data_IF_426138130181
#
_entry.id   IF_426138130181
#
_cell.length_a   1.000
_cell.length_b   1.000
_cell.length_c   1.000
_cell.angle_alpha   90.00
_cell.angle_beta   90.00
_cell.angle_gamma   90.00
#
_symmetry.space_group_name_H-M   'P 1'
#
loop_
_entity.id
_entity.type
_entity.pdbx_description
1 polymer ?
#
# COMPACT_ATOMS: atom_id res chain seq x y z
N UNK A 1 -22.81 16.14 17.97
CA UNK A 1 -22.21 16.03 19.08
C UNK A 1 -20.71 16.09 18.31
N UNK A 2 -20.02 17.28 18.79
CA UNK A 2 -18.55 17.80 18.73
C UNK A 2 -17.89 17.10 18.92
N UNK A 3 -17.24 16.05 18.68
CA UNK A 3 -15.84 14.97 19.05
C UNK A 3 -14.82 16.40 19.04
N UNK A 4 -14.44 17.07 20.55
CA UNK A 4 -13.06 17.86 20.79
C UNK A 4 -11.67 17.35 20.79
N UNK A 5 -11.95 16.19 19.44
CA UNK A 5 -10.61 15.35 19.02
C UNK A 5 -9.43 16.67 19.47
N UNK A 6 -9.23 16.63 20.66
CA UNK A 6 -7.54 17.63 20.81
C UNK A 6 -6.68 16.94 19.87
N UNK A 7 -5.89 16.72 19.15
CA UNK A 7 -4.63 16.36 18.91
C UNK A 7 -3.63 15.75 20.26
N UNK A 8 -3.06 14.53 20.17
CA UNK A 8 -1.99 14.06 20.83
C UNK A 8 -0.86 14.90 20.24
N UNK A 9 -0.41 16.02 21.35
CA UNK A 9 0.99 16.39 20.85
C UNK A 9 2.02 15.86 21.76
N UNK A 10 3.12 15.20 21.65
CA UNK A 10 4.21 14.19 22.02
C UNK A 10 5.25 15.50 22.44
N UNK A 11 5.96 15.92 22.95
CA UNK A 11 6.67 17.01 23.25
C UNK A 11 8.43 15.91 22.94
N UNK A 12 8.62 16.48 22.28
CA UNK A 12 10.24 15.76 22.08
C UNK A 12 11.14 17.03 22.99
N UNK A 13 11.85 16.00 23.67
CA UNK A 13 12.72 17.05 24.57
C UNK A 13 14.13 17.40 23.78
N UNK A 14 14.66 16.67 23.37
CA UNK A 14 15.89 16.91 22.54
C UNK A 14 15.60 17.85 21.11
N UNK A 15 14.69 17.91 20.43
CA UNK A 15 14.34 18.99 19.63
C UNK A 15 13.61 20.65 20.04
N UNK A 16 12.98 20.06 21.48
CA UNK A 16 12.56 20.95 21.93
C UNK A 16 11.28 21.81 21.30
N UNK A 17 10.41 20.44 20.44
CA UNK A 17 9.38 20.58 19.95
C UNK A 17 8.09 20.09 19.71
N UNK A 18 6.80 20.28 19.74
CA UNK A 18 5.59 19.50 19.62
C UNK A 18 5.26 19.03 18.01
N UNK A 19 5.04 17.19 18.85
CA UNK A 19 4.69 16.61 17.50
C UNK A 19 3.33 16.49 17.20
N UNK A 20 2.44 16.29 16.43
CA UNK A 20 1.37 15.75 16.78
C UNK A 20 0.98 14.10 16.50
N UNK A 21 0.27 13.32 16.99
CA UNK A 21 0.20 12.27 17.12
C UNK A 21 -0.73 12.51 15.83
N UNK A 22 -0.29 11.68 14.68
CA UNK A 22 -1.18 11.90 13.58
C UNK A 22 -1.39 10.09 12.88
N UNK A 23 -2.10 9.52 13.10
CA UNK A 23 -3.06 8.04 12.99
C UNK A 23 -2.84 7.72 11.24
N UNK A 24 -2.09 6.62 11.50
CA UNK A 24 -1.42 5.74 10.01
C UNK A 24 -2.78 5.69 9.24
N UNK A 25 -2.66 5.58 8.12
CA UNK A 25 -3.89 4.52 7.17
C UNK A 25 -4.02 3.33 7.81
N UNK A 26 -2.66 2.48 7.95
CA UNK A 26 -3.22 1.41 8.81
C UNK A 26 -3.91 0.68 9.73
N UNK A 27 -3.57 2.34 10.69
CA UNK A 27 -4.32 2.43 12.17
C UNK A 27 -6.05 2.53 11.72
N UNK A 28 -6.04 3.52 11.07
CA UNK A 28 -7.56 4.03 10.58
C UNK A 28 -8.18 2.64 10.13
N UNK A 29 -7.74 1.85 9.51
CA UNK A 29 -8.03 0.64 9.05
C UNK A 29 -8.62 -0.11 9.44
N UNK A 30 -7.68 -0.29 11.20
CA UNK A 30 -8.08 -1.40 11.56
C UNK A 30 -8.77 -0.96 12.54
N UNK A 31 -9.74 -0.16 12.84
CA UNK A 31 -10.49 0.76 13.00
C UNK A 31 -11.79 0.35 12.40
N UNK A 32 -11.75 0.82 10.81
CA UNK A 32 -12.78 0.23 10.34
C UNK A 32 -13.23 -1.10 9.68
N UNK A 33 -12.44 -1.75 9.89
CA UNK A 33 -12.50 -3.46 9.45
C UNK A 33 -11.77 -4.00 9.99
N UNK A 34 -12.31 -4.27 11.73
CA UNK A 34 -11.63 -5.10 12.63
C UNK A 34 -11.00 -5.91 12.10
N UNK A 35 -9.89 -6.62 12.20
CA UNK A 35 -8.92 -7.88 12.13
C UNK A 35 -8.29 -8.36 13.90
N UNK A 36 -8.75 -9.45 14.32
CA UNK A 36 -8.23 -10.06 15.63
C UNK A 36 -7.31 -10.59 15.00
N UNK A 37 -5.97 -10.17 15.72
CA UNK A 37 -5.05 -11.00 15.96
C UNK A 37 -4.09 -11.51 17.99
N UNK A 38 -5.13 -11.06 18.22
CA UNK A 38 -5.03 -11.34 20.00
C UNK A 38 -3.75 -12.66 19.90
N UNK A 39 -5.03 -13.88 19.40
CA UNK A 39 -4.60 -15.36 19.71
C UNK A 39 -3.36 -15.37 19.02
N UNK A 40 -2.44 -14.46 18.18
CA UNK A 40 -1.29 -14.88 17.23
C UNK A 40 -0.31 -14.00 18.26
N UNK A 41 0.98 -15.71 18.13
CA UNK A 41 1.87 -15.15 18.59
C UNK A 41 2.84 -13.96 18.09
N UNK A 42 3.31 -13.33 19.24
CA UNK A 42 4.03 -12.02 18.43
C UNK A 42 5.28 -12.21 17.52
N UNK A 43 5.89 -13.35 17.88
CA UNK A 43 7.15 -13.61 16.95
C UNK A 43 6.87 -14.19 16.03
N UNK A 44 5.93 -15.01 15.68
CA UNK A 44 5.02 -15.08 14.60
C UNK A 44 4.73 -13.51 13.54
N UNK A 45 3.63 -12.78 14.01
CA UNK A 45 3.81 -11.54 13.60
C UNK A 45 4.58 -10.91 13.41
N UNK A 46 5.56 -10.92 13.73
CA UNK A 46 7.15 -9.82 13.20
C UNK A 46 7.61 -10.71 12.53
N UNK A 47 8.03 -12.32 12.38
CA UNK A 47 8.44 -12.66 11.39
C UNK A 47 7.48 -12.64 9.94
N UNK A 48 6.43 -12.56 9.64
CA UNK A 48 4.98 -12.59 8.95
C UNK A 48 5.62 -11.09 8.53
N UNK A 49 5.95 -9.91 9.36
CA UNK A 49 6.01 -8.46 8.98
C UNK A 49 7.17 -8.22 8.38
N UNK A 50 8.57 -9.06 8.52
CA UNK A 50 9.99 -8.82 8.17
C UNK A 50 9.88 -9.50 6.58
N UNK A 51 8.80 -10.63 6.29
CA UNK A 51 9.09 -10.90 5.15
C UNK A 51 8.25 -10.30 4.27
N UNK A 52 7.24 -9.31 4.90
CA UNK A 52 6.52 -8.82 4.10
C UNK A 52 7.37 -7.67 3.91
N UNK A 53 8.40 -6.91 4.32
CA UNK A 53 9.37 -5.65 4.15
C UNK A 53 10.13 -5.98 3.12
N UNK A 54 10.78 -7.72 3.38
CA UNK A 54 12.12 -7.75 2.46
C UNK A 54 11.32 -8.03 0.95
N UNK A 55 10.02 -8.39 0.77
CA UNK A 55 9.30 -8.72 -0.63
C UNK A 55 8.89 -7.08 -1.12
N UNK A 56 8.53 -6.50 -0.30
CA UNK A 56 8.20 -4.91 -0.50
C UNK A 56 9.59 -4.35 -0.99
N UNK A 57 10.94 -4.04 -0.54
CA UNK A 57 11.89 -3.30 -0.80
C UNK A 57 12.55 -4.66 -1.98
N UNK A 58 12.33 -5.41 -2.16
CA UNK A 58 12.63 -6.37 -3.63
C UNK A 58 12.13 -5.32 -4.68
N UNK A 59 10.74 -5.68 -4.62
CA UNK A 59 9.88 -4.73 -5.70
C UNK A 59 9.95 -3.39 -5.50
N UNK A 60 10.25 -2.59 -4.93
CA UNK A 60 10.27 -1.27 -4.91
C UNK A 60 11.80 -0.92 -5.56
N UNK A 61 12.85 -2.06 -5.22
CA UNK A 61 14.17 -1.52 -6.09
C UNK A 61 14.00 -2.22 -7.78
N UNK A 62 13.63 -3.43 -7.47
CA UNK A 62 12.98 -4.05 -8.75
C UNK A 62 12.37 -2.80 -9.83
N UNK A 63 11.80 -1.99 -9.43
CA UNK A 63 10.83 -0.88 -9.81
C UNK A 63 11.77 0.55 -10.37
N UNK A 64 12.68 0.49 -8.76
CA UNK A 64 13.25 2.05 -9.17
C UNK A 64 14.44 1.78 -9.91
N UNK A 65 14.50 0.55 -10.75
CA UNK A 65 15.94 0.25 -11.54
C UNK A 65 15.66 0.05 -12.60
N UNK A 66 14.24 0.31 -12.82
CA UNK A 66 13.74 0.38 -14.47
C UNK A 66 13.50 -1.25 -14.89
N UNK A 67 12.92 -1.67 -13.73
CA UNK A 67 12.62 -3.52 -13.87
C UNK A 67 13.42 -4.27 -14.35
N UNK A 68 15.08 -4.19 -13.93
CA UNK A 68 16.20 -4.78 -14.06
C UNK A 68 16.00 -5.90 -13.79
N UNK A 69 16.24 -6.87 -14.03
CA UNK A 69 15.88 -8.29 -13.06
C UNK A 69 17.52 -8.72 -12.63
N UNK A 70 18.30 -8.61 -13.38
CA UNK A 70 19.73 -8.98 -12.83
C UNK A 70 20.09 -8.31 -11.47
N UNK A 71 19.47 -6.79 -11.14
CA UNK A 71 20.10 -6.25 -10.23
C UNK A 71 19.24 -6.82 -8.45
N UNK A 72 18.21 -7.83 -8.79
CA UNK A 72 17.80 -8.31 -8.03
C UNK A 72 18.37 -9.49 -6.91
N UNK A 73 19.55 -10.21 -7.19
CA UNK A 73 20.07 -11.14 -7.41
C UNK A 73 21.41 -10.25 -5.97
N UNK A 74 21.23 -9.45 -6.16
CA UNK A 74 22.25 -8.26 -5.00
C UNK A 74 21.25 -7.62 -4.09
N UNK A 75 19.68 -8.27 -3.95
CA UNK A 75 19.41 -7.65 -2.41
C UNK A 75 19.10 -9.16 -1.83
N UNK A 76 20.08 -8.59 -0.19
CA UNK A 76 20.37 -9.41 0.98
C UNK A 76 19.03 -9.89 0.98
N UNK A 77 18.62 -11.01 0.43
CA UNK A 77 17.53 -11.64 1.60
C UNK A 77 17.52 -12.94 1.43
N UNK A 78 17.73 -13.85 2.22
CA UNK A 78 19.28 -14.80 2.81
C UNK A 78 17.46 -16.05 2.85
N UNK A 79 16.61 -16.28 2.06
CA UNK A 79 15.51 -17.34 2.02
C UNK A 79 15.08 -17.17 0.40
N UNK A 80 15.38 -18.34 0.06
CA UNK A 80 15.09 -19.42 -1.18
C UNK A 80 13.22 -19.48 -1.39
N UNK A 81 12.75 -18.93 -0.47
CA UNK A 81 10.75 -18.55 -0.98
C UNK A 81 10.85 -17.24 -1.17
N UNK A 82 11.53 -16.11 -0.52
CA UNK A 82 11.62 -14.75 -1.44
C UNK A 82 11.67 -14.69 -3.00
N UNK A 83 12.46 -15.68 -3.29
CA UNK A 83 13.20 -15.49 -4.45
C UNK A 83 11.86 -16.01 -5.31
N UNK A 84 11.05 -17.10 -4.89
CA UNK A 84 10.04 -17.62 -5.45
C UNK A 84 8.24 -16.76 -5.40
N UNK A 85 8.48 -15.77 -4.62
CA UNK A 85 7.35 -14.96 -4.33
C UNK A 85 7.53 -13.62 -5.34
N UNK A 86 8.82 -13.42 -5.02
CA UNK A 86 9.12 -12.31 -6.34
C UNK A 86 9.19 -12.56 -7.76
N UNK A 87 9.33 -13.73 -8.30
CA UNK A 87 9.12 -14.65 -9.55
C UNK A 87 7.75 -14.19 -9.73
N UNK A 88 6.86 -14.69 -8.72
CA UNK A 88 5.53 -14.80 -8.89
C UNK A 88 4.36 -13.40 -9.08
N UNK A 89 5.31 -12.37 -8.51
CA UNK A 89 5.06 -11.34 -8.41
C UNK A 89 5.46 -10.42 -9.52
N UNK A 90 6.75 -10.63 -10.54
CA UNK A 90 6.62 -9.90 -12.13
C UNK A 90 5.90 -10.92 -12.50
N UNK A 91 5.68 -11.74 -12.69
CA UNK A 91 5.12 -12.54 -13.71
C UNK A 91 3.52 -11.91 -13.51
N UNK A 92 2.75 -11.88 -12.80
CA UNK A 92 1.34 -10.74 -11.96
C UNK A 92 1.44 -9.59 -12.26
N UNK A 93 2.58 -9.07 -12.22
CA UNK A 93 3.04 -7.31 -12.53
C UNK A 93 2.93 -7.29 -14.08
N UNK A 94 3.35 -8.05 -14.60
CA UNK A 94 3.56 -8.32 -16.33
C UNK A 94 2.29 -8.47 -17.23
N UNK A 95 1.62 -9.54 -16.65
CA UNK A 95 0.28 -9.65 -17.00
C UNK A 95 -0.78 -8.64 -16.58
N UNK A 96 -0.74 -8.40 -15.89
CA UNK A 96 -1.68 -7.06 -15.17
C UNK A 96 -1.21 -5.93 -15.40
N UNK A 97 -0.23 -5.26 -16.18
CA UNK A 97 0.30 -4.12 -16.99
C UNK A 97 0.61 -4.64 -18.33
N UNK A 98 0.72 -5.89 -19.01
CA UNK A 98 0.96 -5.73 -20.51
C UNK A 98 0.24 -4.41 -21.29
N UNK A 99 -0.55 -3.55 -20.85
CA UNK A 99 -1.62 -2.77 -22.30
C UNK A 99 -1.85 -1.53 -21.23
N UNK A 100 -0.67 -1.62 -20.43
CA UNK A 100 -0.71 0.31 -19.26
C UNK A 100 0.04 1.11 -19.69
N UNK A 101 0.07 1.84 -20.26
CA UNK A 101 1.18 2.62 -20.74
C UNK A 101 0.88 3.73 -19.68
N UNK A 102 2.02 3.77 -18.42
CA UNK A 102 2.58 5.00 -17.61
C UNK A 102 3.17 6.32 -18.33
N UNK A 103 2.24 7.48 -18.15
CA UNK A 103 3.29 8.42 -17.96
C UNK A 103 3.65 8.61 -17.12
N UNK A 104 3.72 8.90 -15.86
CA UNK A 104 5.17 8.56 -14.96
C UNK A 104 4.53 7.42 -13.21
N UNK A 105 4.65 7.49 -12.40
CA UNK A 105 4.62 6.62 -11.34
C UNK A 105 5.33 6.52 -10.28
N UNK A 106 5.40 6.63 -9.14
CA UNK A 106 5.98 6.77 -8.08
C UNK A 106 5.86 5.35 -6.96
N UNK A 107 6.96 5.19 -6.18
CA UNK A 107 6.81 4.25 -5.11
C UNK A 107 6.89 4.12 -3.79
N UNK A 108 6.71 3.97 -2.60
CA UNK A 108 6.82 4.19 -1.67
C UNK A 108 6.50 5.63 -1.30
N UNK A 109 5.34 5.94 -1.91
CA UNK A 109 4.73 7.84 -1.92
C UNK A 109 4.42 8.16 -0.18
N UNK A 110 4.80 8.72 0.30
CA UNK A 110 4.63 8.81 1.67
C UNK A 110 3.55 10.26 1.36
N UNK A 111 2.39 10.43 1.93
CA UNK A 111 1.30 11.29 2.09
C UNK A 111 1.29 11.73 3.70
N UNK A 112 1.21 13.01 3.89
CA UNK A 112 0.99 13.52 5.02
C UNK A 112 -0.33 14.55 5.18
N UNK A 113 -0.82 14.21 5.89
CA UNK A 113 -1.85 16.07 5.94
C UNK A 113 -1.80 15.87 8.00
N UNK A 114 -2.56 16.89 8.73
CA UNK A 114 -2.99 17.21 9.76
C UNK A 114 -3.55 16.26 10.30
N UNK A 115 -4.58 15.29 9.58
CA UNK A 115 -5.79 14.21 10.05
C UNK A 115 -5.11 12.66 9.99
N UNK A 116 -4.20 12.15 8.65
CA UNK A 116 -3.97 11.10 8.82
C UNK A 116 -2.28 11.33 7.81
N UNK A 117 -1.72 10.18 7.58
CA UNK A 117 -0.67 9.72 7.18
C UNK A 117 -0.62 8.21 6.77
N UNK A 118 0.60 7.94 5.51
CA UNK A 118 0.92 6.68 5.23
C UNK A 118 1.70 6.86 3.92
N UNK A 119 2.04 5.73 3.67
CA UNK A 119 2.70 5.14 2.41
C UNK A 119 1.97 3.96 1.51
N UNK A 120 1.89 4.96 0.19
CA UNK A 120 1.45 3.88 -0.76
C UNK A 120 2.29 2.73 -1.45
N UNK A 121 2.32 1.55 -1.59
CA UNK A 121 3.60 0.41 -2.42
C UNK A 121 3.74 1.49 -3.71
N UNK A 122 2.76 1.65 -4.41
CA UNK A 122 2.94 1.97 -6.24
C UNK A 122 1.55 2.91 -6.28
N UNK A 123 1.43 4.21 -6.89
CA UNK A 123 0.59 5.17 -7.47
C UNK A 123 1.48 5.33 -8.96
N UNK A 124 0.60 5.27 -10.05
CA UNK A 124 1.16 5.40 -11.47
C UNK A 124 -0.38 6.49 -11.92
N UNK A 125 -0.07 7.57 -12.72
CA UNK A 125 -0.72 8.01 -13.58
C UNK A 125 -0.38 7.55 -15.28
N UNK A 126 -1.52 6.65 -16.01
CA UNK A 126 -1.69 6.44 -17.74
C UNK A 126 -1.98 7.51 -18.68
N UNK A 127 -1.27 7.27 -19.17
CA UNK A 127 -1.52 8.07 -20.64
C UNK A 127 -3.12 8.42 -20.87
N UNK A 128 -3.87 8.09 -20.56
CA UNK A 128 -5.27 8.39 -20.69
C UNK A 128 -5.64 9.00 -19.43
N UNK A 129 -4.81 9.74 -18.68
CA UNK A 129 -5.29 10.19 -17.34
C UNK A 129 -5.60 9.67 -16.04
N UNK A 130 -6.20 7.98 -15.96
CA UNK A 130 -6.42 7.30 -15.54
C UNK A 130 -5.11 7.10 -14.13
N UNK A 131 -5.82 7.06 -12.91
CA UNK A 131 -5.33 6.76 -12.01
C UNK A 131 -4.99 5.50 -11.14
N UNK A 132 -4.11 4.69 -11.21
CA UNK A 132 -4.09 3.55 -10.44
C UNK A 132 -3.04 3.30 -9.59
N UNK A 133 -3.34 3.13 -8.75
CA UNK A 133 -2.94 2.50 -7.08
C UNK A 133 -2.58 1.20 -6.75
N UNK A 134 -1.83 0.81 -6.63
CA UNK A 134 -1.61 -0.52 -6.12
C UNK A 134 -1.06 -0.78 -4.48
N UNK A 135 -1.34 -1.67 -4.50
CA UNK A 135 -0.78 -2.66 -3.19
C UNK A 135 -0.55 -3.97 -2.95
N UNK A 136 0.80 -4.07 -2.56
CA UNK A 136 1.35 -6.00 -2.59
C UNK A 136 1.23 -6.64 -1.19
N UNK A 137 0.69 -7.77 -1.66
CA UNK A 137 0.50 -8.50 -0.26
C UNK A 137 0.73 -9.96 -0.24
N UNK A 138 1.35 -10.27 0.78
CA UNK A 138 1.73 -11.36 0.96
C UNK A 138 1.01 -12.64 1.84
N UNK A 139 -0.12 -12.50 2.14
CA UNK A 139 -1.33 -13.08 2.95
C UNK A 139 -1.57 -14.34 2.86
N UNK A 140 -1.85 -15.54 3.82
CA UNK A 140 -1.92 -16.71 2.92
C UNK A 140 -3.67 -16.84 3.17
N UNK A 141 -4.72 -15.62 3.50
CA UNK A 141 -5.80 -15.75 3.60
C UNK A 141 -5.93 -14.77 2.42
N UNK A 142 -7.13 -14.97 1.84
CA UNK A 142 -7.96 -14.26 1.12
C UNK A 142 -9.55 -13.74 1.41
N UNK A 143 -9.89 -13.98 2.82
CA UNK A 143 -11.18 -14.08 3.11
C UNK A 143 -11.93 -12.52 2.66
N UNK A 144 -13.29 -12.68 2.50
CA UNK A 144 -13.48 -11.43 2.34
C UNK A 144 -13.05 -10.15 3.07
N UNK A 145 -12.65 -10.20 4.11
CA UNK A 145 -12.29 -8.96 5.27
C UNK A 145 -11.37 -8.52 5.01
N UNK A 146 -10.43 -9.37 4.45
CA UNK A 146 -8.77 -9.24 3.88
C UNK A 146 -9.08 -8.39 2.51
N UNK A 147 -9.91 -8.78 1.63
CA UNK A 147 -9.97 -7.72 0.56
C UNK A 147 -10.39 -6.71 0.94
N UNK A 148 -11.33 -6.23 1.72
CA UNK A 148 -11.95 -5.21 2.12
C UNK A 148 -11.22 -4.06 2.86
N UNK A 149 -10.21 -4.62 3.76
CA UNK A 149 -9.37 -3.99 4.14
C UNK A 149 -8.51 -3.57 3.72
N UNK A 150 -7.67 -4.29 2.53
CA UNK A 150 -6.75 -4.00 1.35
C UNK A 150 -7.68 -2.35 0.40
N UNK A 151 -8.39 -2.87 -0.11
CA UNK A 151 -9.57 -1.89 -0.56
C UNK A 151 -9.27 -0.53 -0.08
N UNK A 152 -10.03 -0.63 1.82
CA UNK A 152 -10.37 0.41 2.33
C UNK A 152 -8.68 1.71 2.66
N UNK A 153 -7.75 0.25 2.52
CA UNK A 153 -6.43 0.77 2.43
C UNK A 153 -6.02 1.91 1.28
N UNK A 154 -6.65 1.51 -0.04
CA UNK A 154 -6.00 2.26 -1.24
C UNK A 154 -6.84 3.31 -1.14
N UNK A 155 -8.28 2.96 -1.07
CA UNK A 155 -9.53 4.40 -1.09
C UNK A 155 -8.99 5.38 -0.11
N UNK A 156 -8.20 5.07 1.43
CA UNK A 156 -7.93 6.16 2.49
C UNK A 156 -6.65 6.91 1.64
N UNK A 157 -5.55 6.01 0.41
CA UNK A 157 -4.12 6.39 0.18
C UNK A 157 -4.59 7.50 -1.16
N UNK A 158 -5.82 7.19 -2.01
CA UNK A 158 -6.65 7.66 -3.05
C UNK A 158 -6.67 9.41 -2.49
N UNK A 159 -7.86 9.36 -1.02
CA UNK A 159 -7.80 10.39 -0.27
C UNK A 159 -6.90 11.43 -0.23
N UNK A 160 -5.89 10.75 0.46
CA UNK A 160 -4.55 11.70 0.75
C UNK A 160 -3.69 12.07 -0.40
N UNK A 161 -3.80 11.16 -1.52
CA UNK A 161 -3.03 12.00 -2.63
C UNK A 161 -3.95 13.06 -3.19
N UNK A 162 -5.39 13.04 -3.12
CA UNK A 162 -6.14 14.22 -3.33
C UNK A 162 -6.27 15.41 -2.27
N UNK A 163 -5.80 15.39 -1.38
CA UNK A 163 -6.11 16.43 -0.45
C UNK A 163 -7.31 16.74 0.27
N UNK A 164 -7.89 14.98 -0.07
CA UNK A 164 -9.58 15.09 0.61
C UNK A 164 -10.58 15.43 -0.53
N UNK A 165 -10.05 16.44 -1.50
CA UNK A 165 -10.41 16.64 -3.04
C UNK A 165 -11.09 15.84 -3.61
N UNK A 166 -12.51 15.40 -4.06
CA UNK A 166 -13.15 15.12 -4.50
C UNK A 166 -13.05 15.61 -6.13
N UNK A 167 -12.84 14.21 -7.39
CA UNK A 167 -12.62 14.79 -8.84
C UNK A 167 -13.33 13.77 -9.70
N UNK A 168 -13.18 14.07 -10.21
CA UNK A 168 -14.04 13.08 -11.76
C UNK A 168 -12.90 11.81 -12.62
N UNK A 169 -11.97 12.04 -11.43
CA UNK A 169 -10.69 10.74 -12.24
C UNK A 169 -11.41 9.47 -12.29
N UNK A 170 -10.75 8.50 -13.58
CA UNK A 170 -11.05 7.19 -12.93
C UNK A 170 -9.98 6.52 -12.42
N UNK A 171 -10.11 5.80 -11.17
CA UNK A 171 -9.08 5.28 -10.39
C UNK A 171 -9.42 3.65 -10.49
N UNK A 172 -8.17 2.97 -10.81
CA UNK A 172 -8.37 1.25 -10.59
C UNK A 172 -7.35 1.11 -9.35
N UNK A 173 -7.67 0.45 -8.65
CA UNK A 173 -7.12 0.11 -7.47
C UNK A 173 -6.92 -1.47 -7.66
N UNK A 174 -5.55 -1.54 -7.62
CA UNK A 174 -4.86 -3.33 -8.19
C UNK A 174 -4.03 -3.96 -6.39
N UNK A 175 -4.62 -5.01 -6.38
CA UNK A 175 -3.62 -5.71 -4.52
C UNK A 175 -3.33 -6.72 -5.97
N UNK A 176 -1.96 -7.11 -5.70
CA UNK A 176 -1.09 -8.08 -6.13
C UNK A 176 -0.45 -9.47 -5.14
N UNK A 177 -1.45 -10.44 -5.05
CA UNK A 177 -0.51 -11.06 -3.87
C UNK A 177 -0.46 -12.36 -4.45
N UNK A 178 1.20 -12.46 -5.11
CA UNK A 178 1.94 -13.46 -5.41
C UNK A 178 2.22 -14.58 -4.56
N UNK A 179 1.86 -14.76 -3.47
CA UNK A 179 1.13 -15.82 -2.60
C UNK A 179 0.32 -16.92 -3.09
N UNK A 180 -0.49 -15.93 -3.32
CA UNK A 180 -1.88 -16.83 -3.54
C UNK A 180 -2.03 -16.60 -5.28
N UNK A 181 -1.44 -16.34 -6.20
CA UNK A 181 -0.94 -15.84 -7.74
C UNK A 181 -2.17 -15.53 -7.68
N UNK A 182 -2.30 -14.36 -7.31
CA UNK A 182 -3.88 -13.38 -7.55
C UNK A 182 -3.66 -12.17 -7.71
N UNK A 183 -4.40 -11.08 -8.26
CA UNK A 183 -4.59 -10.07 -8.33
C UNK A 183 -6.11 -9.27 -8.39
N UNK A 184 -6.23 -8.73 -7.64
CA UNK A 184 -8.03 -8.32 -7.49
C UNK A 184 -7.94 -6.82 -8.02
N UNK A 185 -8.97 -5.86 -8.59
CA UNK A 185 -9.26 -5.17 -9.41
C UNK A 185 -10.41 -4.59 -9.10
N UNK A 186 -10.39 -3.51 -8.23
CA UNK A 186 -11.34 -2.46 -8.35
C UNK A 186 -11.29 -1.34 -9.10
N UNK A 187 -12.43 -1.27 -10.02
CA UNK A 187 -12.47 0.03 -10.66
C UNK A 187 -13.28 1.10 -9.95
N UNK A 188 -13.16 2.29 -9.59
CA UNK A 188 -14.22 3.31 -9.16
C UNK A 188 -14.04 4.39 -10.29
N UNK A 189 -15.13 4.83 -10.71
CA UNK A 189 -15.33 6.02 -11.47
C UNK A 189 -16.41 7.09 -10.23
N UNK A 190 -15.39 8.07 -9.47
CA UNK A 190 -16.47 9.31 -9.06
C UNK A 190 -16.61 10.59 -9.85
N UNK A 191 -17.58 10.26 -9.96
CA UNK A 191 -18.96 10.74 -10.77
C UNK A 191 -19.33 12.15 -9.74
N UNK A 192 -18.67 13.33 -9.41
CA UNK A 192 -19.73 14.53 -9.27
C UNK A 192 -20.76 14.00 -10.14
N UNK A 193 -21.71 13.93 -9.16
CA UNK A 193 -22.92 14.74 -9.92
C UNK A 193 -23.31 16.21 -9.50
N UNK A 194 -23.12 16.57 -10.31
CA UNK A 194 -24.09 18.13 -10.69
C UNK A 194 -24.52 18.53 -10.06
#
# INVERSE_FOLDING_TARGET
MRLDVKPLYIYNDALHKYSILIPSVSQIVNILVLKDFSQIDENILKLAQERGNCLHNMIDYWIKNNFNDELIEFVDCNIKSHRELFKNFIKLYQETFKDIQFNNYETEKKYYTPILCGTTDFIGKTINNEIIMCDWKITSSNEKIDIERYIWQLKLYYLLEKDFKIDNKKVTFIIINPKLKKVIKEKIILLNKI
#
